data_IF_705943153352
#
_entry.id   IF_705943153352
#
_cell.length_a   1.000
_cell.length_b   1.000
_cell.length_c   1.000
_cell.angle_alpha   90.00
_cell.angle_beta   90.00
_cell.angle_gamma   90.00
#
_symmetry.space_group_name_H-M   'P 1'
#
loop_
_entity.id
_entity.type
_entity.pdbx_description
1 polymer ?
#
# COMPACT_ATOMS: atom_id res chain seq x y z
N UNK A 1 -5.61 25.23 -2.64
CA UNK A 1 -5.41 24.00 -3.36
C UNK A 1 -3.47 23.75 -3.44
N UNK A 2 -3.25 23.20 -2.21
CA UNK A 2 -2.02 22.85 -1.80
C UNK A 2 -1.53 21.69 -2.31
N UNK A 3 -1.08 21.55 -3.72
CA UNK A 3 0.07 20.35 -3.81
C UNK A 3 0.22 18.99 -3.76
N UNK A 4 -1.11 18.16 -3.31
CA UNK A 4 -1.00 16.89 -3.01
C UNK A 4 -0.53 16.05 -4.14
N UNK A 5 0.85 15.33 -3.92
CA UNK A 5 1.36 14.31 -4.39
C UNK A 5 0.91 13.36 -5.33
N UNK A 6 -0.19 12.84 -4.85
CA UNK A 6 -1.17 11.80 -5.18
C UNK A 6 -2.48 12.50 -6.65
N UNK A 7 -2.47 13.94 -6.00
CA UNK A 7 -3.53 14.37 -7.12
C UNK A 7 -2.74 14.83 -8.37
N UNK A 8 -0.74 14.86 -8.48
CA UNK A 8 -0.11 15.38 -9.39
C UNK A 8 -0.32 13.91 -10.27
N UNK A 9 -0.19 13.26 -9.42
CA UNK A 9 0.02 11.30 -10.07
C UNK A 9 1.99 10.97 -10.62
N UNK A 10 2.66 11.67 -9.43
CA UNK A 10 4.02 11.52 -9.17
C UNK A 10 4.32 11.44 -7.82
N UNK A 11 5.13 10.32 -8.22
CA UNK A 11 6.24 10.02 -7.01
C UNK A 11 7.59 10.47 -6.34
N UNK A 12 7.92 10.84 -7.77
CA UNK A 12 9.02 11.41 -7.43
C UNK A 12 8.79 13.06 -8.14
N UNK A 13 9.70 14.21 -7.80
CA UNK A 13 9.09 15.61 -7.66
C UNK A 13 9.10 16.23 -9.29
N UNK A 14 9.45 15.59 -10.29
CA UNK A 14 9.90 15.42 -11.98
C UNK A 14 8.88 14.41 -12.88
N UNK A 15 8.78 14.77 -14.11
CA UNK A 15 8.18 13.71 -15.14
C UNK A 15 6.44 14.29 -15.25
N UNK A 16 6.03 13.19 -15.98
CA UNK A 16 4.82 14.15 -16.64
C UNK A 16 3.80 12.53 -15.42
N UNK A 17 2.39 12.76 -15.44
CA UNK A 17 1.35 12.45 -14.57
C UNK A 17 2.15 10.69 -15.02
N UNK A 18 1.68 9.35 -14.38
CA UNK A 18 1.91 8.61 -14.21
C UNK A 18 1.08 7.00 -13.59
N UNK A 19 0.72 6.14 -14.26
CA UNK A 19 0.74 4.92 -13.19
C UNK A 19 1.85 5.03 -11.56
N UNK A 20 1.14 5.41 -10.59
CA UNK A 20 2.42 5.53 -9.20
C UNK A 20 2.48 3.80 -9.13
N UNK A 21 0.87 2.99 -8.89
CA UNK A 21 1.09 1.61 -8.07
C UNK A 21 0.89 1.11 -9.34
N UNK A 22 1.24 0.10 -9.87
CA UNK A 22 0.97 -0.93 -10.68
C UNK A 22 0.46 -2.16 -9.84
N UNK A 23 0.63 -2.85 -8.59
CA UNK A 23 0.46 -3.77 -8.31
C UNK A 23 -0.38 -2.94 -6.56
N UNK A 24 -1.01 -3.58 -6.48
CA UNK A 24 -1.51 -3.60 -4.84
C UNK A 24 -0.51 -4.41 -3.61
N UNK A 25 -0.06 -3.52 -2.25
CA UNK A 25 0.59 -3.85 -1.05
C UNK A 25 -0.71 -3.89 -0.36
N UNK A 26 -1.89 -4.47 -0.26
CA UNK A 26 -2.86 -4.46 0.86
C UNK A 26 -3.37 -6.27 0.80
N UNK A 27 -3.28 -6.17 1.63
CA UNK A 27 -3.81 -7.93 2.37
C UNK A 27 -5.28 -7.83 2.36
N UNK A 28 -5.84 -8.00 1.29
CA UNK A 28 -7.28 -7.67 0.85
C UNK A 28 -8.11 -8.37 1.93
N UNK A 29 -7.93 -9.48 2.65
CA UNK A 29 -8.03 -10.66 3.42
C UNK A 29 -8.50 -9.45 5.02
N UNK A 30 -8.01 -8.96 4.99
CA UNK A 30 -8.36 -7.70 6.23
C UNK A 30 -9.31 -6.83 5.86
N UNK A 31 -9.30 -5.94 4.60
CA UNK A 31 -11.13 -5.71 4.28
C UNK A 31 -11.92 -6.63 4.45
N UNK A 32 -11.79 -8.08 3.68
CA UNK A 32 -12.55 -8.32 3.82
C UNK A 32 -13.50 -9.49 4.83
N UNK A 33 -12.47 -9.71 6.44
CA UNK A 33 -12.67 -9.78 7.36
C UNK A 33 -13.31 -8.89 7.96
N UNK A 34 -13.14 -7.11 8.14
CA UNK A 34 -13.32 -6.37 9.10
C UNK A 34 -14.89 -5.85 7.77
N UNK A 35 -15.38 -5.73 6.43
CA UNK A 35 -16.56 -5.70 6.03
C UNK A 35 -17.72 -6.65 6.44
N UNK A 36 -17.45 -7.86 6.54
CA UNK A 36 -18.03 -9.07 6.88
C UNK A 36 -19.15 -8.76 6.08
N UNK A 37 -20.60 -8.91 6.04
CA UNK A 37 -21.55 -9.50 5.35
C UNK A 37 -21.48 -8.38 3.82
N UNK A 38 -21.93 -8.82 3.02
CA UNK A 38 -22.21 -7.87 1.96
C UNK A 38 -22.70 -6.71 1.92
N UNK A 39 -22.18 -5.71 1.30
CA UNK A 39 -22.76 -3.85 1.31
C UNK A 39 -22.33 -3.07 0.19
N UNK A 40 -22.27 -2.09 0.43
CA UNK A 40 -21.70 -0.96 0.14
C UNK A 40 -20.09 -0.58 0.49
N UNK A 41 -19.65 -0.49 0.16
CA UNK A 41 -17.89 -0.12 0.57
C UNK A 41 -17.46 0.73 -0.47
N UNK A 42 -16.16 1.44 -0.14
CA UNK A 42 -15.37 2.59 -0.20
C UNK A 42 -13.74 2.23 0.08
N UNK A 43 -13.19 2.35 -1.31
CA UNK A 43 -11.91 1.79 -1.09
C UNK A 43 -10.96 2.82 -1.82
N UNK A 44 -9.84 2.86 -1.74
CA UNK A 44 -9.06 3.45 -2.40
C UNK A 44 -8.58 2.91 -4.08
N UNK A 45 -9.12 3.63 -4.80
CA UNK A 45 -8.67 2.85 -6.46
C UNK A 45 -7.10 2.54 -7.02
N UNK A 46 -6.35 2.68 -6.20
CA UNK A 46 -5.03 2.58 -6.89
C UNK A 46 -4.89 1.17 -8.10
N UNK A 47 -4.88 0.06 -8.33
CA UNK A 47 -4.30 -0.62 -8.91
C UNK A 47 -5.47 -1.69 -8.93
N UNK A 48 -6.32 -1.23 -8.53
CA UNK A 48 -8.12 -2.11 -8.86
C UNK A 48 -8.02 -3.54 -7.87
N UNK A 49 -6.95 -4.05 -7.36
CA UNK A 49 -6.82 -5.50 -6.50
C UNK A 49 -7.92 -5.82 -5.20
N UNK A 50 -7.55 -4.67 -4.15
CA UNK A 50 -8.77 -4.43 -3.03
C UNK A 50 -10.14 -4.38 -3.28
N UNK A 51 -10.94 -3.26 -4.75
CA UNK A 51 -11.75 -3.25 -5.18
C UNK A 51 -12.71 -4.11 -5.64
N UNK A 52 -11.44 -5.45 -6.77
CA UNK A 52 -11.96 -6.43 -7.14
C UNK A 52 -12.68 -7.51 -6.41
N UNK A 53 -11.43 -7.80 -4.94
CA UNK A 53 -11.51 -8.50 -4.35
C UNK A 53 -12.80 -8.21 -3.07
N UNK A 54 -13.64 -7.00 -2.94
CA UNK A 54 -14.57 -6.40 -2.57
C UNK A 54 -15.59 -6.75 -3.64
N UNK A 55 -15.88 -6.40 -4.60
CA UNK A 55 -16.39 -6.97 -5.47
C UNK A 55 -17.34 -8.15 -5.69
N UNK A 56 -15.81 -8.80 -6.26
CA UNK A 56 -15.70 -10.34 -5.91
C UNK A 56 -16.29 -11.12 -4.70
N UNK A 57 -16.75 -10.78 -3.60
CA UNK A 57 -17.09 -10.60 -1.80
C UNK A 57 -18.43 -10.77 -1.98
N UNK A 58 -19.15 -9.61 -3.06
CA UNK A 58 -20.40 -9.60 -3.41
C UNK A 58 -21.27 -8.03 -2.87
N UNK A 59 -19.58 -7.22 -2.51
CA UNK A 59 -19.79 -5.85 -2.26
C UNK A 59 -19.86 -5.02 -3.55
N UNK A 60 -21.05 -4.11 -3.09
CA UNK A 60 -21.22 -2.74 -3.96
C UNK A 60 -20.15 -1.60 -3.48
N UNK A 61 -18.72 -1.78 -4.58
CA UNK A 61 -17.60 -0.93 -4.30
C UNK A 61 -17.93 0.01 -5.21
N UNK A 62 -17.47 1.35 -4.15
CA UNK A 62 -16.66 2.62 -5.07
C UNK A 62 -15.46 2.54 -4.53
N UNK A 63 -14.66 2.44 -5.76
CA UNK A 63 -13.00 2.75 -5.60
C UNK A 63 -13.03 4.67 -6.27
N UNK A 64 -12.15 4.88 -4.79
CA UNK A 64 -11.92 6.62 -5.14
C UNK A 64 -10.63 6.96 -5.74
N UNK A 65 -10.17 7.42 -6.45
CA UNK A 65 -9.10 8.07 -6.61
C UNK A 65 -8.76 9.43 -6.93
N UNK A 66 -8.00 10.26 -6.47
CA UNK A 66 -7.74 11.30 -6.74
C UNK A 66 -7.00 11.87 -8.36
N UNK A 67 -6.17 10.73 -8.50
CA UNK A 67 -5.24 10.67 -9.68
C UNK A 67 -5.93 10.00 -10.81
N UNK A 68 -6.84 11.27 -11.73
CA UNK A 68 -7.16 10.46 -13.28
C UNK A 68 -6.41 9.26 -13.94
N UNK A 69 -5.29 9.31 -14.05
CA UNK A 69 -4.23 8.35 -14.88
C UNK A 69 -4.24 6.67 -13.60
N UNK A 70 -4.33 7.00 -12.60
CA UNK A 70 -4.30 5.73 -11.64
C UNK A 70 -5.79 5.18 -11.92
N UNK A 71 -6.97 6.32 -11.70
CA UNK A 71 -8.21 5.48 -11.86
C UNK A 71 -8.15 4.92 -13.73
N UNK A 72 -7.72 6.08 -14.52
CA UNK A 72 -8.05 4.60 -15.61
C UNK A 72 -7.22 3.30 -15.92
N UNK A 73 -5.97 3.19 -15.19
CA UNK A 73 -5.40 2.03 -14.93
C UNK A 73 -6.20 1.11 -14.40
N UNK A 74 -7.06 1.23 -13.11
CA UNK A 74 -7.33 0.89 -12.10
C UNK A 74 -8.66 -0.13 -13.01
N UNK A 75 -9.19 0.96 -13.85
CA UNK A 75 -10.66 0.93 -14.89
C UNK A 75 -9.95 -0.61 -16.11
N UNK A 76 -8.96 -0.41 -16.46
CA UNK A 76 -8.65 -1.10 -17.45
C UNK A 76 -7.91 -2.54 -17.06
N UNK A 77 -7.39 -2.45 -15.29
CA UNK A 77 -7.18 -3.47 -14.62
C UNK A 77 -8.57 -4.39 -14.52
N UNK A 78 -9.28 -3.80 -13.93
CA UNK A 78 -10.96 -4.40 -13.58
C UNK A 78 -11.35 -5.01 -14.99
N UNK A 79 -11.24 -4.44 -15.76
CA UNK A 79 -11.59 -5.23 -17.03
C UNK A 79 -10.79 -6.21 -17.73
N UNK A 80 -9.55 -6.67 -17.08
CA UNK A 80 -8.67 -7.81 -17.56
C UNK A 80 -7.39 -7.37 -17.94
N UNK A 81 -6.98 -5.97 -18.11
CA UNK A 81 -5.96 -5.62 -18.91
C UNK A 81 -4.81 -5.69 -17.75
N UNK A 82 -3.61 -6.11 -18.48
CA UNK A 82 -2.51 -6.47 -18.02
C UNK A 82 -1.91 -5.59 -16.93
N UNK A 83 -1.24 -6.07 -15.44
CA UNK A 83 -0.32 -5.16 -14.71
C UNK A 83 0.89 -4.36 -15.07
N UNK A 84 0.56 -3.33 -15.64
CA UNK A 84 1.81 -2.54 -15.71
C UNK A 84 2.80 -2.01 -14.62
N UNK A 85 4.04 -1.67 -15.05
CA UNK A 85 4.95 -0.97 -13.61
C UNK A 85 4.60 0.33 -13.09
N UNK A 86 4.23 0.56 -12.21
CA UNK A 86 4.03 1.85 -11.87
C UNK A 86 5.90 2.61 -11.15
N UNK A 87 5.17 3.68 -10.66
CA UNK A 87 6.73 4.70 -10.55
C UNK A 87 7.26 3.82 -9.20
N UNK A 88 5.93 2.95 -8.47
CA UNK A 88 6.94 2.61 -7.29
C UNK A 88 7.72 0.85 -7.56
N UNK A 89 7.17 0.28 -8.56
CA UNK A 89 7.77 -0.72 -8.79
C UNK A 89 9.18 -0.86 -10.12
N UNK A 90 8.79 0.39 -10.62
CA UNK A 90 10.68 1.18 -11.31
C UNK A 90 11.16 1.21 -10.61
N UNK A 91 10.99 2.17 -9.27
CA UNK A 91 12.20 2.44 -8.45
C UNK A 91 12.33 1.28 -7.56
N UNK A 92 11.74 0.25 -7.33
CA UNK A 92 11.73 -1.24 -6.55
C UNK A 92 13.14 -1.59 -6.95
N UNK A 93 12.44 -2.14 -8.82
CA UNK A 93 13.53 -2.49 -9.59
C UNK A 93 14.87 -1.41 -9.77
N UNK A 94 14.98 -0.41 -9.52
CA UNK A 94 16.28 -0.14 -9.47
C UNK A 94 17.31 -0.39 -8.45
N UNK A 95 16.45 -0.22 -7.52
CA UNK A 95 16.89 -0.18 -6.22
C UNK A 95 17.55 -2.20 -6.03
N UNK A 96 16.92 -2.54 -6.40
CA UNK A 96 17.66 -4.08 -6.31
C UNK A 96 18.60 -4.74 -7.38
N UNK A 97 18.41 -3.87 -8.49
CA UNK A 97 19.66 -3.85 -9.24
C UNK A 97 21.12 -2.86 -9.06
N UNK A 98 20.60 -1.86 -8.49
CA UNK A 98 21.94 -1.51 -7.92
C UNK A 98 22.61 -2.02 -6.60
N UNK A 99 21.91 -2.65 -5.87
CA UNK A 99 22.11 -3.83 -4.78
C UNK A 99 22.94 -5.11 -4.76
N UNK A 100 22.69 -5.47 -6.40
CA UNK A 100 22.82 -6.71 -6.84
C UNK A 100 24.69 -6.55 -6.65
N UNK A 101 24.85 -5.87 -6.75
CA UNK A 101 26.76 -5.73 -6.75
C UNK A 101 27.45 -5.58 -5.21
N UNK A 102 26.52 -4.43 -4.55
CA UNK A 102 27.03 -4.66 -3.04
C UNK A 102 26.57 -5.50 -2.15
N UNK A 103 25.15 -6.17 -2.45
CA UNK A 103 24.95 -7.23 -1.74
C UNK A 103 24.25 -8.36 -2.49
N UNK A 104 25.15 -8.90 -2.62
CA UNK A 104 24.65 -10.27 -3.76
C UNK A 104 23.47 -11.21 -3.06
N UNK A 105 23.43 -10.91 -2.02
CA UNK A 105 21.91 -11.37 -1.91
C UNK A 105 20.70 -11.02 -2.59
N UNK A 106 20.71 -9.73 -2.90
CA UNK A 106 19.65 -9.35 -4.08
C UNK A 106 20.16 -9.47 -5.22
N UNK A 107 21.00 -10.31 -5.90
CA UNK A 107 20.77 -11.28 -7.05
C UNK A 107 19.33 -11.48 -7.21
N UNK A 108 19.28 -11.59 -9.07
CA UNK A 108 18.01 -12.27 -9.43
C UNK A 108 17.96 -13.90 -9.24
N UNK A 109 19.38 -14.75 -9.11
CA UNK A 109 19.48 -15.93 -9.11
C UNK A 109 19.52 -16.30 -7.74
N UNK A 110 19.78 -15.54 -6.98
CA UNK A 110 20.02 -15.76 -5.68
C UNK A 110 18.63 -15.97 -4.94
N UNK A 111 17.94 -15.16 -5.02
CA UNK A 111 16.73 -14.35 -5.00
C UNK A 111 15.81 -16.00 -5.56
N UNK A 112 15.69 -16.03 -6.76
CA UNK A 112 15.50 -17.16 -7.42
C UNK A 112 15.17 -18.53 -6.14
N UNK A 113 16.15 -18.78 -5.61
CA UNK A 113 16.80 -19.87 -5.01
C UNK A 113 15.97 -19.99 -3.61
N UNK A 114 15.46 -18.58 -3.29
CA UNK A 114 14.38 -18.69 -1.67
C UNK A 114 13.48 -18.50 -2.17
N UNK A 115 12.46 -18.53 -3.25
CA UNK A 115 11.15 -18.17 -3.30
C UNK A 115 9.86 -19.16 -2.61
N UNK A 116 10.83 -20.26 -2.41
CA UNK A 116 9.77 -21.36 -1.57
C UNK A 116 10.28 -21.62 -0.29
N UNK A 117 11.33 -20.32 0.71
CA UNK A 117 11.44 -20.06 1.94
C UNK A 117 9.77 -19.89 2.44
N UNK A 118 9.91 -20.88 3.69
CA UNK A 118 9.01 -20.54 4.79
C UNK A 118 9.75 -19.47 5.87
N UNK A 119 8.63 -19.11 6.76
CA UNK A 119 8.90 -18.45 7.86
C UNK A 119 9.99 -18.33 8.31
N UNK A 120 10.41 -19.36 9.10
CA UNK A 120 11.95 -19.49 9.37
C UNK A 120 13.14 -19.17 8.11
N UNK A 121 12.76 -20.14 7.31
CA UNK A 121 14.06 -19.82 6.30
C UNK A 121 14.30 -18.51 5.59
N UNK A 122 13.41 -17.75 5.59
CA UNK A 122 12.77 -16.34 5.03
C UNK A 122 13.53 -15.38 5.84
N UNK A 123 13.44 -15.40 7.27
CA UNK A 123 14.19 -14.36 8.35
C UNK A 123 15.67 -15.06 8.12
N UNK A 124 16.09 -15.76 8.15
CA UNK A 124 17.77 -16.07 7.82
C UNK A 124 18.11 -15.59 6.71
N UNK A 125 17.04 -15.81 5.87
CA UNK A 125 17.58 -15.39 4.23
C UNK A 125 18.11 -13.78 4.09
N UNK A 126 16.65 -12.69 5.14
CA UNK A 126 16.61 -11.60 5.38
C UNK A 126 17.84 -10.97 6.51
N UNK A 127 17.98 -11.58 7.51
CA UNK A 127 19.06 -11.02 8.32
C UNK A 127 20.35 -11.49 7.63
N UNK A 128 20.77 -12.62 6.73
CA UNK A 128 22.17 -13.02 6.47
C UNK A 128 22.46 -12.91 5.16
N UNK A 129 21.67 -12.19 4.31
CA UNK A 129 21.90 -11.83 2.81
C UNK A 129 21.13 -10.62 2.30
N UNK A 130 19.84 -10.23 2.66
CA UNK A 130 19.03 -8.91 1.97
C UNK A 130 19.62 -7.75 2.90
N UNK A 131 19.38 -8.00 4.49
CA UNK A 131 19.75 -6.61 5.41
C UNK A 131 20.82 -6.49 5.60
N UNK A 132 21.45 -5.79 4.57
CA UNK A 132 23.11 -5.51 4.59
C UNK A 132 23.23 -3.63 4.99
N UNK A 133 24.59 -3.27 5.50
CA UNK A 133 24.58 -1.95 5.38
C UNK A 133 24.27 -1.62 3.94
N UNK A 134 24.62 -1.84 3.18
CA UNK A 134 24.24 -1.41 1.42
C UNK A 134 22.75 -0.81 1.17
N UNK A 135 21.84 -2.01 1.78
CA UNK A 135 20.30 -1.82 1.44
C UNK A 135 20.01 -0.43 2.49
N UNK A 136 21.25 -0.27 3.43
CA UNK A 136 20.35 0.79 4.65
C UNK A 136 20.49 1.92 4.63
N UNK A 137 22.05 2.01 3.53
CA UNK A 137 22.62 3.09 2.55
C UNK A 137 21.47 3.62 1.46
N UNK A 138 21.28 2.73 0.88
CA UNK A 138 20.18 2.70 -0.42
C UNK A 138 19.33 3.60 0.05
N UNK A 139 18.47 2.79 1.25
CA UNK A 139 17.31 2.95 1.95
C UNK A 139 17.42 5.02 2.57
N UNK A 140 18.43 4.88 3.30
CA UNK A 140 18.73 6.48 3.70
C UNK A 140 18.82 7.59 2.59
N UNK A 141 19.54 7.01 1.46
CA UNK A 141 19.83 8.04 -0.02
C UNK A 141 18.40 8.06 -0.31
N UNK A 142 17.35 6.85 -0.49
CA UNK A 142 16.13 7.26 -1.10
C UNK A 142 15.59 8.18 -0.26
N UNK A 143 15.33 7.92 0.53
CA UNK A 143 14.40 8.83 2.43
C UNK A 143 14.69 9.88 2.20
N UNK A 144 16.32 9.88 2.95
CA UNK A 144 16.31 11.39 3.30
C UNK A 144 16.69 12.43 2.05
N UNK A 145 16.30 12.67 1.02
CA UNK A 145 16.16 13.79 0.85
C UNK A 145 14.66 14.35 0.29
N UNK A 146 14.09 13.07 0.69
CA UNK A 146 12.17 13.83 0.96
C UNK A 146 12.19 14.13 2.51
N UNK A 147 13.20 13.36 3.34
CA UNK A 147 13.34 14.53 4.96
C UNK A 147 13.65 15.17 4.86
N UNK A 148 15.11 16.30 4.04
CA UNK A 148 15.65 17.31 4.08
C UNK A 148 14.77 18.06 3.43
N UNK A 149 14.01 18.03 2.47
CA UNK A 149 13.37 19.60 1.55
C UNK A 149 12.04 19.44 2.60
N UNK A 150 11.59 18.45 3.24
CA UNK A 150 10.10 17.70 3.80
C UNK A 150 10.33 19.06 5.12
N UNK A 151 11.06 18.82 5.95
CA UNK A 151 11.86 19.86 6.97
C UNK A 151 11.57 21.56 6.77
N UNK A 152 11.58 21.77 5.85
CA UNK A 152 11.56 23.19 5.00
C UNK A 152 10.75 23.05 4.54
N UNK A 153 9.64 22.78 4.40
CA UNK A 153 8.75 23.39 3.66
C UNK A 153 7.08 22.98 4.29
N UNK A 154 6.67 21.70 4.84
CA UNK A 154 5.43 21.35 5.62
C UNK A 154 6.29 20.24 6.65
N UNK A 155 5.70 20.81 7.63
CA UNK A 155 6.18 19.54 9.31
C UNK A 155 5.54 18.33 9.22
N UNK A 156 4.22 18.21 8.37
CA UNK A 156 3.44 17.37 7.97
C UNK A 156 4.19 15.85 7.39
N UNK A 157 5.56 16.10 6.26
CA UNK A 157 5.55 15.43 5.79
C UNK A 157 7.10 14.20 6.56
N UNK A 158 7.70 15.48 7.49
CA UNK A 158 8.50 15.27 8.41
C UNK A 158 7.75 13.70 9.56
N UNK A 159 6.65 13.93 9.66
CA UNK A 159 5.64 12.68 10.64
C UNK A 159 5.89 11.64 9.33
N UNK A 160 5.89 11.90 8.30
CA UNK A 160 5.60 10.55 7.28
C UNK A 160 7.10 9.68 7.19
N UNK A 161 8.21 10.01 7.43
CA UNK A 161 9.07 9.77 6.94
C UNK A 161 10.13 10.04 8.44
N UNK A 162 9.80 9.34 9.71
CA UNK A 162 10.74 9.42 10.84
C UNK A 162 12.12 9.57 10.40
N UNK A 163 13.29 9.98 11.10
CA UNK A 163 14.68 9.62 10.95
C UNK A 163 14.95 8.36 10.98
N UNK A 164 14.39 7.27 11.55
CA UNK A 164 14.39 6.11 11.68
C UNK A 164 13.63 5.11 10.70
N UNK A 165 12.62 5.76 10.14
CA UNK A 165 11.99 5.05 9.03
C UNK A 165 12.72 4.10 7.87
N UNK A 166 13.62 3.94 7.58
CA UNK A 166 14.62 3.20 6.92
C UNK A 166 15.13 1.65 7.89
N UNK A 167 15.41 2.60 9.10
CA UNK A 167 15.65 1.15 9.92
C UNK A 167 13.98 0.04 10.19
N UNK A 168 12.98 1.37 10.53
CA UNK A 168 12.01 0.55 11.01
C UNK A 168 11.43 -0.59 9.30
N UNK A 169 11.51 0.18 8.83
CA UNK A 169 10.97 -0.50 7.38
C UNK A 169 11.79 -2.20 7.43
N UNK A 170 12.97 -1.84 7.49
CA UNK A 170 13.49 -2.95 7.45
C UNK A 170 13.28 -3.91 8.39
N UNK A 171 13.80 -3.67 9.85
CA UNK A 171 13.01 -4.60 10.70
C UNK A 171 11.54 -5.13 10.42
N UNK A 172 10.92 -4.19 10.22
CA UNK A 172 9.27 -4.85 9.85
C UNK A 172 9.13 -5.63 8.76
N UNK A 173 9.89 -5.91 7.54
CA UNK A 173 9.67 -6.57 6.48
C UNK A 173 10.46 -8.33 7.14
N UNK A 174 11.67 -7.96 8.11
CA UNK A 174 12.32 -8.87 8.50
C UNK A 174 11.55 -9.60 9.14
N UNK A 175 10.53 -9.07 9.92
CA UNK A 175 9.76 -9.82 10.88
C UNK A 175 8.44 -10.26 10.57
N UNK A 176 8.12 -9.85 9.13
CA UNK A 176 7.29 -9.90 8.77
C UNK A 176 7.63 -11.22 7.39
N UNK A 177 8.50 -11.14 7.21
CA UNK A 177 8.83 -12.51 6.69
C UNK A 177 9.50 -13.67 7.08
N UNK A 178 9.69 -13.20 8.46
CA UNK A 178 9.25 -14.72 9.36
C UNK A 178 8.08 -15.05 9.81
N UNK A 179 7.20 -14.41 9.56
CA UNK A 179 5.78 -14.96 10.25
C UNK A 179 5.13 -15.41 8.95
N UNK A 180 4.99 -15.00 7.42
CA UNK A 180 4.70 -15.04 6.46
C UNK A 180 5.36 -15.91 5.47
N UNK A 181 6.79 -16.16 5.57
CA UNK A 181 7.31 -16.85 4.74
C UNK A 181 7.37 -15.91 3.27
N UNK A 182 8.38 -16.54 2.26
CA UNK A 182 8.11 -15.86 0.73
C UNK A 182 7.43 -17.02 0.29
N UNK A 183 7.19 -18.32 0.70
CA UNK A 183 6.31 -19.03 0.03
C UNK A 183 4.81 -19.26 -0.03
N UNK A 184 4.30 -18.91 -1.15
CA UNK A 184 3.03 -18.78 -1.09
C UNK A 184 2.55 -16.92 -0.82
N UNK A 185 3.18 -16.47 -0.52
CA UNK A 185 3.43 -14.92 -0.25
C UNK A 185 3.63 -14.10 -1.22
N UNK A 186 2.39 -13.43 -1.98
CA UNK A 186 2.80 -12.97 -3.41
C UNK A 186 3.12 -11.44 -2.85
N UNK A 187 3.20 -10.67 -2.08
CA UNK A 187 3.47 -9.63 -1.95
C UNK A 187 5.08 -9.62 -1.50
N UNK A 188 5.55 -10.68 -0.79
CA UNK A 188 6.93 -11.39 -1.01
C UNK A 188 7.50 -11.12 -2.00
N UNK A 189 6.72 -12.40 -2.99
CA UNK A 189 7.34 -12.15 -4.59
C UNK A 189 7.54 -10.92 -5.21
N UNK A 190 6.54 -10.10 -5.16
CA UNK A 190 6.31 -8.54 -5.86
C UNK A 190 7.55 -7.46 -5.05
N UNK A 191 7.94 -7.98 -3.95
CA UNK A 191 8.73 -6.79 -3.11
C UNK A 191 10.10 -7.66 -3.38
N UNK A 192 10.66 -8.89 -3.28
CA UNK A 192 11.69 -9.14 -3.66
C UNK A 192 12.45 -9.79 -4.83
N UNK A 193 11.29 -10.15 -5.88
CA UNK A 193 12.14 -10.77 -7.35
C UNK A 193 11.12 -9.80 -8.26
N UNK A 194 10.12 -8.87 -7.64
CA UNK A 194 9.71 -8.06 -8.29
C UNK A 194 8.58 -9.15 -9.54
N UNK A 195 8.14 -9.93 -9.08
CA UNK A 195 7.17 -10.90 -9.54
C UNK A 195 6.29 -11.17 -9.52
N UNK A 196 4.79 -11.63 -9.85
CA UNK A 196 3.67 -11.84 -8.87
C UNK A 196 4.37 -13.94 -8.29
N UNK A 197 3.57 -14.13 -7.20
CA UNK A 197 3.75 -15.43 -7.04
C UNK A 197 3.16 -16.40 -8.46
N UNK A 198 4.04 -17.66 -8.80
CA UNK A 198 3.57 -18.52 -9.74
C UNK A 198 2.00 -19.13 -9.32
N UNK A 199 1.16 -18.47 -10.54
CA UNK A 199 0.04 -19.40 -10.46
C UNK A 199 -1.55 -18.40 -9.84
N UNK A 200 -0.90 -17.69 -9.43
CA UNK A 200 -1.08 -16.73 -8.70
C UNK A 200 -1.70 -15.58 -9.88
N UNK A 201 -2.83 -14.88 -9.58
CA UNK A 201 -4.16 -14.23 -10.16
C UNK A 201 -4.80 -13.25 -10.11
N UNK A 202 -4.80 -11.73 -9.80
CA UNK A 202 -5.91 -11.13 -10.06
C UNK A 202 -7.27 -11.27 -9.94
N UNK A 203 -8.00 -10.87 -9.14
CA UNK A 203 -9.36 -11.32 -9.62
C UNK A 203 -9.72 -10.02 -10.65
N UNK A 204 -10.63 -10.55 -11.53
CA UNK A 204 -10.85 -9.68 -12.80
C UNK A 204 -12.24 -9.95 -13.31
N UNK A 205 -13.16 -8.75 -14.04
CA UNK A 205 -14.43 -9.32 -14.88
C UNK A 205 -15.50 -9.51 -13.72
N UNK A 206 -15.88 -8.95 -12.35
CA UNK A 206 -16.70 -9.53 -11.30
C UNK A 206 -17.74 -8.33 -11.64
N UNK A 207 -18.46 -7.85 -10.58
CA UNK A 207 -19.46 -7.22 -10.32
C UNK A 207 -19.13 -5.69 -10.47
N UNK A 208 -19.84 -4.44 -10.71
CA UNK A 208 -19.28 -3.52 -11.40
C UNK A 208 -19.16 -2.58 -10.28
N UNK A 209 -17.63 -2.40 -10.57
CA UNK A 209 -16.82 -1.44 -9.52
C UNK A 209 -17.56 0.58 -10.11
N UNK A 210 -17.75 0.58 -9.33
CA UNK A 210 -18.14 2.09 -9.37
C UNK A 210 -16.94 2.69 -9.33
N UNK A 211 -15.61 3.23 -10.29
CA UNK A 211 -14.79 4.36 -10.21
C UNK A 211 -15.37 5.95 -9.78
N UNK A 212 -14.79 6.65 -9.28
CA UNK A 212 -14.85 7.84 -9.09
C UNK A 212 -14.35 8.71 -8.82
N UNK A 213 -13.73 9.80 -9.78
CA UNK A 213 -12.63 10.93 -10.22
C UNK A 213 -12.96 11.38 -8.29
N UNK A 214 -11.99 11.56 -7.15
CA UNK A 214 -12.63 12.48 -5.96
C UNK A 214 -11.72 12.86 -5.36
N UNK A 215 -10.90 13.46 -4.56
CA UNK A 215 -10.26 13.85 -3.27
C UNK A 215 -11.39 12.85 -2.40
N UNK A 216 -10.52 11.84 -1.42
CA UNK A 216 -11.17 10.79 -0.61
C UNK A 216 -12.05 11.63 0.69
N UNK A 217 -11.62 12.49 1.12
CA UNK A 217 -12.28 13.53 2.10
C UNK A 217 -13.52 14.11 1.25
N UNK A 218 -13.25 14.94 0.54
CA UNK A 218 -14.65 15.24 -0.55
C UNK A 218 -15.63 14.48 -0.88
N UNK A 219 -15.05 13.68 -1.11
CA UNK A 219 -16.19 11.92 -1.57
C UNK A 219 -17.06 11.69 -0.47
N UNK A 220 -16.54 11.58 1.15
CA UNK A 220 -16.91 10.81 1.92
C UNK A 220 -17.56 12.37 2.62
N UNK A 221 -17.14 13.25 2.23
CA UNK A 221 -18.55 14.55 3.11
C UNK A 221 -19.44 14.55 1.83
N UNK A 222 -19.30 14.07 0.83
CA UNK A 222 -20.99 14.01 -0.38
C UNK A 222 -21.88 13.13 -0.39
N UNK A 223 -20.97 12.18 0.57
CA UNK A 223 -21.97 11.26 0.68
C UNK A 223 -22.78 11.22 1.99
N UNK A 224 -24.53 10.61 2.18
CA UNK A 224 -25.30 10.48 3.84
C UNK A 224 -24.68 10.07 4.37
N UNK A 225 -24.85 10.45 6.00
CA UNK A 225 -24.09 9.65 6.96
C UNK A 225 -24.62 8.23 6.87
N UNK A 226 -23.40 7.02 7.39
CA UNK A 226 -24.51 5.91 6.99
C UNK A 226 -24.54 5.27 6.07
N UNK A 227 -23.99 5.89 4.82
CA UNK A 227 -24.00 5.11 3.43
C UNK A 227 -22.84 4.18 2.94
N UNK A 228 -21.50 4.15 3.88
CA UNK A 228 -20.85 2.85 4.17
C UNK A 228 -21.05 1.72 4.90
N UNK A 229 -21.21 0.52 4.38
CA UNK A 229 -20.69 -0.79 5.52
C UNK A 229 -19.11 -1.01 5.70
N UNK A 230 -18.27 -0.51 4.67
CA UNK A 230 -17.07 -0.96 4.81
C UNK A 230 -16.11 0.73 4.42
N UNK A 231 -15.24 1.30 4.97
CA UNK A 231 -14.22 1.94 4.13
C UNK A 231 -12.84 1.33 4.65
N UNK A 232 -11.93 1.28 3.20
CA UNK A 232 -10.54 0.90 3.00
C UNK A 232 -9.89 2.73 2.46
N UNK A 233 -8.90 2.87 4.10
CA UNK A 233 -8.02 3.93 4.04
C UNK A 233 -6.79 3.36 3.89
N UNK A 234 -5.59 3.00 3.35
CA UNK A 234 -4.46 3.06 2.18
C UNK A 234 -3.95 4.12 2.23
N UNK A 235 -2.60 4.50 2.99
CA UNK A 235 -2.00 5.66 2.75
C UNK A 235 -1.95 6.96 2.47
N UNK A 236 -3.44 7.49 2.27
CA UNK A 236 -4.45 8.51 2.33
C UNK A 236 -3.98 9.40 3.44
N UNK A 237 -3.39 8.75 5.09
CA UNK A 237 -3.32 9.34 5.96
C UNK A 237 -2.09 9.85 5.78
N UNK A 238 -0.89 9.45 5.62
CA UNK A 238 0.31 9.45 5.14
C UNK A 238 0.63 10.74 4.91
N UNK A 239 1.19 11.35 5.35
CA UNK A 239 2.24 12.77 4.90
C UNK A 239 1.38 14.16 4.48
N UNK A 240 0.02 13.72 5.71
CA UNK A 240 -0.97 15.06 5.95
C UNK A 240 -1.01 15.53 7.35
N UNK A 241 -1.30 16.59 7.66
CA UNK A 241 -1.24 17.17 9.04
C UNK A 241 -2.54 16.62 9.89
N UNK A 242 -2.04 17.07 10.95
CA UNK A 242 -2.80 16.04 12.48
C UNK A 242 -4.42 16.88 12.12
N UNK A 243 -4.50 17.73 11.43
CA UNK A 243 -6.11 18.60 11.39
C UNK A 243 -6.91 17.59 10.21
N UNK A 244 -5.98 17.57 9.06
CA UNK A 244 -6.90 17.08 7.66
C UNK A 244 -6.96 15.32 8.14
N UNK A 245 -5.55 15.10 8.76
CA UNK A 245 -6.49 13.67 9.45
C UNK A 245 -7.32 13.41 10.22
N UNK A 246 -7.41 14.30 11.18
CA UNK A 246 -8.64 14.42 12.17
C UNK A 246 -10.03 14.41 11.18
N UNK A 247 -9.69 15.68 10.15
CA UNK A 247 -11.22 15.77 9.25
C UNK A 247 -11.41 14.65 8.50
N UNK A 248 -10.43 13.88 8.30
CA UNK A 248 -10.60 12.62 7.18
C UNK A 248 -11.32 11.45 8.38
N UNK A 249 -10.95 10.97 9.31
CA UNK A 249 -11.24 9.68 9.94
C UNK A 249 -12.88 10.28 10.53
N UNK A 250 -13.20 11.50 10.86
CA UNK A 250 -14.33 12.18 10.98
C UNK A 250 -15.42 12.08 10.14
N UNK A 251 -14.58 12.10 8.53
CA UNK A 251 -16.03 11.92 8.14
C UNK A 251 -15.72 10.64 7.38
N UNK A 252 -15.02 9.68 7.45
CA UNK A 252 -15.45 7.75 7.47
C UNK A 252 -16.38 7.73 8.20
N UNK A 253 -15.94 8.21 9.60
CA UNK A 253 -16.81 7.33 10.57
C UNK A 253 -18.29 8.12 10.21
N UNK A 254 -18.86 9.40 10.39
CA UNK A 254 -20.09 9.46 9.67
C UNK A 254 -20.30 9.05 8.62
N UNK A 255 -19.51 8.90 7.19
CA UNK A 255 -20.24 8.31 6.40
C UNK A 255 -20.46 6.44 6.26
N UNK A 256 -20.17 5.64 7.74
CA UNK A 256 -20.11 4.49 7.95
C UNK A 256 -21.46 3.92 8.45
N UNK A 257 -21.77 3.12 7.82
CA UNK A 257 -23.54 2.44 8.99
C UNK A 257 -23.09 1.82 10.47
N UNK A 258 -24.12 1.67 11.35
CA UNK A 258 -23.72 0.90 11.89
C UNK A 258 -23.51 0.11 12.14
N UNK A 259 -22.55 -0.62 13.29
CA UNK A 259 -21.40 -2.36 12.82
C UNK A 259 -20.62 -1.96 12.01
N UNK A 260 -20.68 -0.90 10.76
CA UNK A 260 -19.25 -1.14 10.24
C UNK A 260 -18.22 -0.89 10.15
N UNK A 261 -16.99 -1.41 9.14
CA UNK A 261 -16.15 -0.82 10.33
C UNK A 261 -15.07 -0.11 9.16
N UNK A 262 -14.43 0.76 9.12
CA UNK A 262 -12.96 1.37 8.83
C UNK A 262 -11.32 0.48 8.62
N UNK A 263 -11.14 0.30 7.67
CA UNK A 263 -9.19 -0.57 7.69
C UNK A 263 -8.88 0.81 6.90
N UNK A 264 -7.57 0.82 8.03
CA UNK A 264 -7.09 2.19 7.60
C UNK A 264 -5.02 0.91 7.83
N UNK A 265 -4.22 1.50 6.84
CA UNK A 265 -2.88 1.42 6.93
C UNK A 265 -2.49 2.66 6.38
N UNK A 266 -1.34 2.40 7.26
CA UNK A 266 -0.45 4.18 7.38
C UNK A 266 0.88 3.10 7.36
N UNK A 267 1.78 3.88 6.36
CA UNK A 267 3.54 3.50 6.16
C UNK A 267 4.19 4.19 7.88
N UNK A 268 3.45 5.30 8.33
CA UNK A 268 4.30 5.44 9.37
C UNK A 268 3.76 4.73 10.44
N UNK A 269 4.67 4.28 11.71
CA UNK A 269 3.91 3.91 12.63
C UNK A 269 3.31 4.15 13.61
N UNK A 270 1.97 3.66 14.07
CA UNK A 270 1.39 4.18 14.73
C UNK A 270 1.15 3.65 16.06
N UNK A 271 0.93 4.88 17.36
CA UNK A 271 1.01 3.87 18.85
C UNK A 271 0.26 2.91 18.66
N UNK A 272 -0.67 2.27 18.26
CA UNK A 272 -0.96 1.00 17.89
C UNK A 272 -0.78 0.44 16.59
N UNK A 273 -0.03 -0.90 16.40
CA UNK A 273 0.12 -0.40 14.77
C UNK A 273 -0.82 -2.07 15.02
N UNK A 274 -1.59 -2.23 15.42
CA UNK A 274 -2.75 -3.21 15.21
C UNK A 274 -2.62 -4.28 14.36
N UNK A 275 -3.57 -4.93 13.08
CA UNK A 275 -3.26 -6.16 12.48
C UNK A 275 -1.84 -6.03 11.62
N UNK A 276 -0.79 -4.91 11.73
CA UNK A 276 0.15 -4.70 10.88
C UNK A 276 1.42 -6.14 10.76
N UNK A 277 1.23 -6.88 11.82
CA UNK A 277 2.14 -8.07 11.70
C UNK A 277 1.16 -9.58 10.89
N UNK A 278 -0.19 -8.95 11.15
CA UNK A 278 -1.47 -9.87 10.00
C UNK A 278 -1.17 -9.76 8.83
N UNK A 279 -0.49 -8.14 8.64
CA UNK A 279 -0.96 -8.32 7.03
C UNK A 279 0.70 -8.68 6.54
N UNK A 280 -0.02 -9.77 5.35
CA UNK A 280 1.43 -9.96 4.44
C UNK A 280 2.02 -8.97 3.12
N UNK A 281 1.62 -8.08 3.42
CA UNK A 281 2.72 -7.00 2.46
C UNK A 281 3.65 -6.39 3.16
N UNK A 282 3.87 -6.89 4.12
CA UNK A 282 5.05 -6.80 4.86
C UNK A 282 5.93 -5.26 5.18
N UNK A 283 5.03 -4.20 4.70
CA UNK A 283 5.22 -2.97 4.15
C UNK A 283 5.24 -1.92 5.15
N UNK A 284 3.46 -2.44 5.85
CA UNK A 284 2.70 -1.51 6.93
C UNK A 284 3.02 -1.22 8.30
N UNK A 285 2.96 0.32 8.66
CA UNK A 285 3.37 0.12 9.94
C UNK A 285 2.00 0.29 11.24
N UNK A 286 1.20 0.55 10.74
CA UNK A 286 0.01 0.14 11.40
C UNK A 286 -1.38 -0.05 10.46
N UNK A 287 -1.97 -1.14 10.51
CA UNK A 287 -3.15 -2.02 9.94
C UNK A 287 -4.10 -2.11 11.19
N UNK A 288 -5.17 -0.94 11.13
CA UNK A 288 -6.21 -0.78 12.53
C UNK A 288 -7.67 -0.59 11.37
N UNK A 289 -7.92 -1.77 12.27
CA UNK A 289 -9.79 -1.89 12.13
C UNK A 289 -10.72 -1.01 13.54
N UNK A 290 -11.28 0.04 12.79
CA UNK A 290 -12.16 0.83 13.78
C UNK A 290 -13.58 0.55 13.11
N UNK A 291 -14.01 0.20 14.39
CA UNK A 291 -15.61 -0.20 13.90
C UNK A 291 -16.87 1.06 14.62
N UNK A 292 -17.65 1.41 14.04
CA UNK A 292 -18.89 2.19 14.39
C UNK A 292 -19.77 1.51 15.21
#
# INVERSE_FOLDING_TARGET
MTGDRWARGRLLPWGAPAVQFGRSYEDERIELAAFGEPGRVCVIAAAGETAAACAAAGHRVNAVDINAVQLAYCRDRLAGGPAVDGQAERLMRAGRRLLGVPAPGWRKDVLAAHLDDDGPAAARLWRERLDTPALAALLALVLRPGQALAGWRTPDFAALLPPDFGRELRNRIGRALGRHGIAGNRFAHRLLAGAELPGWRPVTGGAPVRLVRADIADHLAAVPPGHYRGIALSNVIDGVGAARRRRLLRLAHRALAPGGAVVLRSFAPLADPGLAADDRSLIWGAVRVLRR
#
